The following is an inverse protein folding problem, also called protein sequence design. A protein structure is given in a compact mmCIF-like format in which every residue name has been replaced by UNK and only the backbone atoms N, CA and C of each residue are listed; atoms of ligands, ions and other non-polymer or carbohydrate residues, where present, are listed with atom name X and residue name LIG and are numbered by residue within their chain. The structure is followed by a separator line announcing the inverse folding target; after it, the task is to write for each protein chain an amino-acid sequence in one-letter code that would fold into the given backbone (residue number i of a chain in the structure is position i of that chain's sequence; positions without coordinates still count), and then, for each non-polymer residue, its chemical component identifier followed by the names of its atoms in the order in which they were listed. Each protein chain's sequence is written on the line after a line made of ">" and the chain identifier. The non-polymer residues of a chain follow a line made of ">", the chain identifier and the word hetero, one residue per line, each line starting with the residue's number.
data_IF_667777516711
#
_entry.id   IF_667777516711
#
_cell.length_a   1.000
_cell.length_b   1.000
_cell.length_c   1.000
_cell.angle_alpha   90.00
_cell.angle_beta   90.00
_cell.angle_gamma   90.00
#
_symmetry.space_group_name_H-M   'P 1'
#
loop_
_entity.id
_entity.type
_entity.pdbx_description
1 polymer ?
#
# COMPACT_ATOMS: atom_id res chain seq x y z
N UNK A 1 6.40 -12.21 66.38
CA UNK A 1 7.61 -11.34 66.55
C UNK A 1 8.50 -11.07 65.50
N UNK A 2 8.68 -10.33 64.53
CA UNK A 2 9.72 -9.06 64.13
C UNK A 2 10.78 -10.15 64.22
N UNK A 3 12.08 -9.64 62.81
CA UNK A 3 12.37 -8.50 61.85
C UNK A 3 12.72 -9.17 60.69
N UNK A 4 12.47 -8.34 59.68
CA UNK A 4 13.58 -7.54 58.94
C UNK A 4 14.62 -8.38 58.11
N UNK A 5 14.84 -8.35 56.70
CA UNK A 5 15.67 -7.03 56.62
C UNK A 5 15.40 -7.70 54.87
N UNK A 6 15.00 -6.13 53.96
CA UNK A 6 15.22 -5.95 52.62
C UNK A 6 16.47 -6.56 52.03
N UNK A 7 16.62 -6.68 50.37
CA UNK A 7 17.73 -5.99 49.87
C UNK A 7 16.97 -6.00 48.63
N UNK A 8 17.13 -5.11 47.82
CA UNK A 8 16.77 -4.50 46.50
C UNK A 8 17.78 -4.84 45.46
N UNK A 9 18.29 -5.87 44.85
CA UNK A 9 18.94 -5.39 43.42
C UNK A 9 17.83 -5.83 42.15
N UNK A 10 18.33 -4.55 41.62
CA UNK A 10 17.93 -4.43 39.86
C UNK A 10 18.52 -5.00 39.38
N UNK A 11 18.00 -5.72 38.37
CA UNK A 11 19.05 -5.33 36.82
C UNK A 11 18.13 -6.19 35.65
N UNK A 12 17.58 -5.12 34.87
CA UNK A 12 17.39 -5.52 33.42
C UNK A 12 18.36 -6.09 32.64
N UNK A 13 17.66 -7.44 31.73
CA UNK A 13 18.21 -7.13 30.29
C UNK A 13 17.64 -8.51 29.39
N UNK A 14 17.20 -8.32 28.40
CA UNK A 14 17.15 -9.24 27.27
C UNK A 14 15.70 -9.71 27.35
N UNK A 15 14.95 -8.65 26.12
CA UNK A 15 15.30 -8.47 25.09
C UNK A 15 15.01 -9.65 24.11
N UNK A 16 13.16 -9.64 23.57
CA UNK A 16 13.24 -10.21 22.11
C UNK A 16 12.70 -8.88 21.46
N UNK A 17 13.70 -8.23 21.04
CA UNK A 17 13.15 -7.54 19.99
C UNK A 17 12.93 -8.43 18.46
N UNK A 18 11.66 -8.72 18.74
CA UNK A 18 11.14 -9.13 17.21
C UNK A 18 11.22 -7.75 16.73
N UNK A 19 12.66 -6.97 16.01
CA UNK A 19 12.43 -6.28 15.42
C UNK A 19 11.66 -6.43 14.23
N UNK A 20 10.30 -6.71 13.96
CA UNK A 20 9.46 -5.83 12.59
C UNK A 20 10.12 -4.86 12.50
N UNK A 21 10.74 -4.40 11.35
CA UNK A 21 11.96 -3.35 10.80
C UNK A 21 10.19 -3.29 10.10
N UNK A 22 8.88 -2.10 10.93
CA UNK A 22 7.88 -1.92 10.22
C UNK A 22 8.51 -0.55 9.67
N UNK A 23 8.27 -0.28 8.65
CA UNK A 23 8.48 0.98 8.01
C UNK A 23 7.62 1.73 8.56
N UNK A 24 8.00 3.11 8.95
CA UNK A 24 7.10 3.64 9.79
C UNK A 24 6.47 4.86 8.47
N UNK A 25 5.35 5.34 8.65
CA UNK A 25 4.96 6.02 7.63
C UNK A 25 5.86 7.34 7.61
N UNK A 26 6.36 7.72 8.58
CA UNK A 26 7.69 8.48 8.70
C UNK A 26 8.90 8.91 7.42
N UNK A 27 9.07 7.20 7.43
CA UNK A 27 10.20 6.93 7.01
C UNK A 27 9.80 6.56 4.90
N UNK A 28 8.19 6.42 4.82
CA UNK A 28 7.57 6.61 3.03
C UNK A 28 7.50 8.48 3.06
N UNK A 29 7.04 8.93 4.40
CA UNK A 29 6.83 10.28 3.41
C UNK A 29 8.09 11.09 3.86
N UNK A 30 9.33 10.76 4.44
CA UNK A 30 10.82 11.67 4.44
C UNK A 30 11.85 10.33 3.13
N UNK A 31 11.58 9.69 2.92
CA UNK A 31 12.04 9.28 1.68
C UNK A 31 12.10 9.98 0.41
N UNK A 32 13.01 10.71 -0.34
CA UNK A 32 13.03 11.44 -1.29
C UNK A 32 12.95 10.61 -2.61
N UNK A 33 13.18 9.19 -3.09
CA UNK A 33 12.58 7.94 -4.27
C UNK A 33 11.10 8.42 -4.11
N UNK A 34 10.18 8.87 -3.57
CA UNK A 34 8.86 8.65 -3.90
C UNK A 34 8.69 10.25 -3.73
N UNK A 35 7.90 10.35 -5.04
CA UNK A 35 7.27 11.84 -5.86
C UNK A 35 6.76 12.33 -4.75
N UNK A 36 6.01 13.52 -4.17
CA UNK A 36 5.39 14.13 -3.37
C UNK A 36 3.88 13.95 -3.49
N UNK A 37 3.60 13.86 -5.03
CA UNK A 37 1.66 12.99 -5.69
C UNK A 37 1.77 12.21 -4.55
N UNK A 38 2.53 11.00 -4.70
CA UNK A 38 2.66 10.02 -4.14
C UNK A 38 2.15 9.79 -2.68
N UNK A 39 3.26 10.21 -1.98
CA UNK A 39 3.14 10.92 -0.81
C UNK A 39 2.08 11.44 -0.57
N UNK A 40 1.43 12.37 -0.66
CA UNK A 40 -0.07 13.00 -0.03
C UNK A 40 -0.57 11.98 -0.71
N UNK A 41 -1.06 11.19 -1.58
CA UNK A 41 -2.22 10.19 -1.94
C UNK A 41 -1.70 9.17 -0.91
N UNK A 42 -0.79 8.69 -0.27
CA UNK A 42 -0.32 7.45 0.38
C UNK A 42 -0.82 8.12 1.91
N UNK A 43 -0.63 9.30 2.19
CA UNK A 43 -1.42 9.70 3.56
C UNK A 43 -2.73 9.47 3.79
N UNK A 44 -2.68 10.35 2.26
CA UNK A 44 -4.44 10.39 2.34
C UNK A 44 -5.85 9.52 2.47
N UNK A 45 -4.92 7.94 1.85
CA UNK A 45 -5.70 7.00 1.95
C UNK A 45 -5.25 6.12 3.47
N UNK A 46 -4.14 6.55 3.63
CA UNK A 46 -3.88 5.74 4.47
C UNK A 46 -4.56 6.10 6.12
N UNK A 47 -4.61 7.31 6.26
CA UNK A 47 -5.31 8.24 7.58
C UNK A 47 -6.88 7.45 7.85
N UNK A 48 -7.32 7.03 6.39
CA UNK A 48 -8.93 6.90 6.77
C UNK A 48 -9.12 5.06 6.73
N UNK A 49 -7.88 4.35 7.03
CA UNK A 49 -7.61 3.22 7.11
C UNK A 49 -7.76 2.72 6.14
N UNK A 50 -7.74 0.57 6.52
CA UNK A 50 -7.62 0.01 5.33
C UNK A 50 -8.30 0.06 4.11
N UNK A 51 -8.41 0.38 3.01
CA UNK A 51 -9.54 0.34 1.88
C UNK A 51 -9.65 -0.91 0.84
N UNK A 52 -9.05 -2.22 1.14
CA UNK A 52 -8.36 -3.26 0.43
C UNK A 52 -8.63 -4.45 1.35
N UNK A 53 -8.56 -5.64 1.26
CA UNK A 53 -8.64 -6.62 1.91
C UNK A 53 -8.37 -7.14 3.50
N UNK A 54 -8.88 -6.23 3.68
CA UNK A 54 -8.95 -5.58 5.23
C UNK A 54 -8.14 -5.04 5.58
N UNK A 55 -6.65 -5.43 5.49
CA UNK A 55 -5.51 -5.05 6.48
C UNK A 55 -4.70 -4.08 5.00
N UNK A 56 -4.88 -3.89 3.95
CA UNK A 56 -3.95 -3.35 2.91
C UNK A 56 -4.63 -2.00 2.27
N UNK A 57 -3.61 -1.15 1.64
CA UNK A 57 -4.05 -0.17 0.79
C UNK A 57 -3.85 0.08 -0.61
N UNK A 58 -5.34 0.28 -1.28
CA UNK A 58 -4.90 0.52 -3.02
C UNK A 58 -4.70 2.39 -2.77
N UNK A 59 -3.46 2.53 -3.33
CA UNK A 59 -3.25 4.28 -4.09
C UNK A 59 -3.14 3.91 -4.91
N UNK A 60 -3.59 5.95 -5.64
CA UNK A 60 -3.84 5.95 -7.20
C UNK A 60 -3.23 7.25 -7.26
N UNK A 61 -2.64 7.92 -7.91
CA UNK A 61 -1.91 9.16 -7.80
C UNK A 61 -1.91 9.42 -9.35
N UNK A 62 -1.60 10.91 -9.47
CA UNK A 62 -1.07 11.50 -10.77
C UNK A 62 0.15 11.20 -11.01
N UNK A 63 1.20 10.74 -11.72
CA UNK A 63 2.87 10.56 -12.02
C UNK A 63 3.64 11.39 -12.93
N UNK A 64 2.85 12.58 -12.99
CA UNK A 64 3.25 13.34 -14.41
C UNK A 64 2.75 12.72 -16.19
N UNK A 65 3.38 13.77 -16.91
CA UNK A 65 2.73 13.15 -18.37
C UNK A 65 1.13 12.63 -18.87
N UNK A 66 0.59 13.16 -17.97
CA UNK A 66 -0.96 12.58 -17.91
C UNK A 66 -1.58 11.58 -17.38
N UNK A 67 -0.34 11.21 -17.08
CA UNK A 67 -0.75 9.63 -16.27
C UNK A 67 -1.52 9.12 -15.02
N UNK A 68 -1.65 8.66 -14.91
CA UNK A 68 -2.71 8.14 -13.55
C UNK A 68 -1.81 6.21 -12.74
N UNK A 69 -1.04 6.58 -11.81
CA UNK A 69 -0.02 5.85 -11.30
C UNK A 69 -0.81 4.74 -10.66
N UNK A 70 -0.88 3.72 -9.84
CA UNK A 70 -1.08 3.17 -8.45
C UNK A 70 -0.38 2.19 -8.00
N UNK A 71 -0.65 1.68 -6.77
CA UNK A 71 -0.23 0.72 -6.09
C UNK A 71 -0.94 0.08 -4.76
N UNK A 72 -0.67 -1.50 -4.41
CA UNK A 72 -1.56 -2.24 -3.00
C UNK A 72 -0.29 -1.69 -2.50
N UNK A 73 -0.36 -0.96 -0.87
CA UNK A 73 0.95 -1.04 0.11
C UNK A 73 0.27 -2.19 0.83
N UNK A 74 0.85 -3.55 1.26
CA UNK A 74 0.91 -4.77 1.76
C UNK A 74 1.82 -4.15 3.14
N UNK A 75 0.17 -4.16 3.92
CA UNK A 75 0.65 -4.02 5.69
C UNK A 75 1.95 -4.84 6.36
N UNK A 76 1.41 -6.40 5.78
CA UNK A 76 2.29 -7.25 5.88
C UNK A 76 3.22 -7.02 5.83
N UNK A 77 3.98 -7.19 4.49
CA UNK A 77 5.64 -6.97 4.17
C UNK A 77 5.61 -5.76 3.83
N UNK A 78 4.93 -4.65 4.26
CA UNK A 78 4.99 -3.14 3.99
C UNK A 78 6.03 -2.80 2.75
N UNK A 79 5.49 -3.19 1.47
CA UNK A 79 5.77 -3.05 0.32
C UNK A 79 4.42 -2.73 -0.84
N UNK A 80 5.40 -2.49 -1.50
CA UNK A 80 4.19 -1.28 -3.07
C UNK A 80 4.65 -2.68 -3.58
N UNK A 81 3.06 -3.00 -4.61
CA UNK A 81 2.68 -3.63 -5.66
C UNK A 81 2.22 -2.95 -6.30
N UNK A 82 2.90 -2.53 -7.55
CA UNK A 82 2.27 -1.37 -8.37
C UNK A 82 1.08 -2.34 -9.67
N UNK A 83 0.12 -1.64 -9.92
CA UNK A 83 -0.95 -1.87 -10.77
C UNK A 83 -0.51 -2.73 -11.44
N UNK A 84 -1.26 -3.35 -12.68
CA UNK A 84 -0.15 -4.01 -14.03
C UNK A 84 0.26 -2.83 -15.03
N UNK A 85 -0.21 -1.51 -14.85
CA UNK A 85 0.10 -0.78 -15.56
C UNK A 85 -0.05 0.74 -15.01
N UNK A 86 0.40 1.62 -16.13
CA UNK A 86 0.32 3.29 -15.71
C UNK A 86 -0.61 3.66 -16.89
N UNK A 87 -1.74 4.30 -16.22
CA UNK A 87 -3.28 4.55 -17.18
C UNK A 87 -3.15 6.09 -17.74
N UNK A 88 -3.75 6.36 -18.73
CA UNK A 88 -3.62 7.45 -19.63
C UNK A 88 -4.92 7.92 -18.78
N UNK A 89 -5.09 9.30 -17.49
CA UNK A 89 -5.59 9.93 -17.03
C UNK A 89 -7.02 10.49 -17.20
N UNK A 90 -6.85 10.82 -18.49
CA UNK A 90 -7.76 11.73 -19.21
C UNK A 90 -8.05 10.87 -20.70
N UNK A 91 -8.29 9.81 -20.70
CA UNK A 91 -8.64 8.80 -22.07
C UNK A 91 -9.33 9.29 -22.69
N UNK A 92 -10.00 9.99 -23.71
CA UNK A 92 -11.18 9.84 -24.46
C UNK A 92 -11.44 8.18 -24.99
N UNK A 93 -11.30 7.16 -24.75
CA UNK A 93 -11.27 5.46 -25.00
C UNK A 93 -11.99 5.10 -23.64
N UNK A 94 -10.80 5.32 -22.44
CA UNK A 94 -11.42 4.40 -21.51
C UNK A 94 -10.60 5.23 -19.98
N UNK A 95 -11.79 6.29 -19.60
CA UNK A 95 -11.51 6.65 -18.26
C UNK A 95 -10.78 5.78 -17.16
N UNK A 96 -10.09 6.35 -16.68
CA UNK A 96 -9.31 5.45 -15.32
C UNK A 96 -10.50 5.18 -14.50
N UNK A 97 -10.29 3.65 -14.02
CA UNK A 97 -10.79 3.68 -12.80
C UNK A 97 -10.42 2.51 -12.13
N UNK A 98 -10.88 2.39 -10.85
CA UNK A 98 -10.31 1.01 -9.95
C UNK A 98 -11.14 0.58 -8.88
N UNK A 99 -11.89 -0.55 -9.15
CA UNK A 99 -12.73 -1.32 -8.31
C UNK A 99 -12.01 -1.72 -7.11
N UNK A 100 -12.40 -1.62 -5.81
CA UNK A 100 -12.03 -3.04 -4.73
C UNK A 100 -12.60 -2.86 -3.78
N UNK A 101 -12.58 -3.26 -2.63
CA UNK A 101 -13.40 -3.13 -1.69
C UNK A 101 -12.09 -3.73 -0.11
N UNK A 102 -12.55 -3.50 1.39
CA UNK A 102 -12.21 -4.02 2.21
C UNK A 102 -11.85 -5.87 2.19
N UNK A 103 -13.25 -6.26 1.66
CA UNK A 103 -13.39 -7.85 2.34
C UNK A 103 -13.04 -8.80 0.99
N UNK A 104 -12.11 -7.85 0.05
CA UNK A 104 -11.52 -9.16 -0.80
C UNK A 104 -9.85 -8.58 -1.34
N UNK A 105 -8.91 -10.06 -1.98
CA UNK A 105 -8.27 -9.76 -2.55
C UNK A 105 -8.55 -9.18 -4.03
N UNK A 106 -9.76 -9.12 -4.52
CA UNK A 106 -10.16 -8.71 -6.18
C UNK A 106 -9.52 -6.85 -6.08
N UNK A 107 -9.43 -6.62 -7.12
CA UNK A 107 -9.55 -5.15 -7.88
C UNK A 107 -9.75 -5.63 -9.34
N UNK A 108 -10.40 -4.80 -9.73
CA UNK A 108 -10.63 -4.59 -11.05
C UNK A 108 -10.27 -2.88 -12.03
N UNK A 109 -9.65 -2.93 -12.96
CA UNK A 109 -9.66 -1.77 -13.66
C UNK A 109 -9.91 -1.33 -14.87
N UNK A 110 -10.33 -0.21 -14.78
CA UNK A 110 -10.72 0.44 -16.16
C UNK A 110 -9.11 1.29 -16.54
N UNK A 111 -9.24 1.57 -18.35
CA UNK A 111 -8.36 2.41 -18.28
C UNK A 111 -7.34 2.43 -19.47
N UNK A 112 -6.97 3.29 -20.12
CA UNK A 112 -6.07 2.83 -21.62
C UNK A 112 -4.60 3.19 -20.75
N UNK A 113 -3.82 2.05 -21.26
CA UNK A 113 -2.38 1.96 -20.57
C UNK A 113 -1.92 3.36 -21.22
N UNK A 114 -0.83 3.92 -20.33
CA UNK A 114 -0.04 4.95 -20.67
C UNK A 114 0.97 4.62 -21.94
N UNK A 115 1.78 3.74 -22.00
CA UNK A 115 2.41 2.93 -22.45
C UNK A 115 2.59 2.16 -23.79
N UNK A 116 1.06 1.44 -23.86
CA UNK A 116 1.05 0.54 -24.91
C UNK A 116 -0.24 0.52 -25.65
N UNK A 117 -1.52 1.76 -24.89
CA UNK A 117 -2.67 2.18 -25.40
C UNK A 117 -3.52 1.08 -25.30
N UNK A 118 -2.85 0.13 -24.94
CA UNK A 118 -4.46 -0.99 -24.39
C UNK A 118 -5.69 -0.52 -23.86
N UNK A 119 -6.40 -1.11 -24.13
CA UNK A 119 -7.79 -0.80 -23.15
C UNK A 119 -8.39 -1.60 -22.35
N UNK A 120 -8.09 -1.31 -21.12
CA UNK A 120 -8.94 -2.24 -20.05
C UNK A 120 -10.25 -2.13 -19.43
N UNK A 121 -11.11 -2.97 -20.07
CA UNK A 121 -12.36 -3.40 -19.23
C UNK A 121 -12.85 -4.03 -18.67
N UNK A 122 -12.83 -3.53 -16.88
CA UNK A 122 -13.13 -4.43 -16.29
C UNK A 122 -12.28 -5.86 -16.04
N UNK A 123 -10.85 -5.19 -16.61
CA UNK A 123 -9.80 -6.43 -16.49
C UNK A 123 -9.37 -6.66 -14.65
N UNK A 124 -9.94 -7.59 -14.38
CA UNK A 124 -9.79 -8.55 -12.94
C UNK A 124 -8.52 -8.80 -12.22
N UNK A 125 -8.06 -8.62 -11.35
CA UNK A 125 -6.41 -8.99 -11.04
C UNK A 125 -7.50 -9.83 -9.39
N UNK A 126 -7.00 -10.85 -8.68
CA UNK A 126 -6.66 -11.00 -7.60
C UNK A 126 -4.94 -10.96 -7.11
N UNK A 127 -4.92 -10.34 -5.96
CA UNK A 127 -3.75 -10.41 -4.98
C UNK A 127 -3.48 -11.50 -4.21
N UNK A 128 -2.10 -11.91 -4.65
CA UNK A 128 -1.74 -12.99 -3.91
C UNK A 128 -1.06 -12.72 -2.05
N UNK A 129 -0.71 -11.75 -2.24
CA UNK A 129 0.54 -11.48 -1.26
C UNK A 129 1.49 -11.10 -1.78
N UNK A 130 1.50 -11.47 -2.95
CA UNK A 130 2.86 -10.60 -3.73
C UNK A 130 2.80 -10.21 -4.77
N UNK A 131 1.75 -10.57 -5.93
CA UNK A 131 1.69 -10.13 -7.56
C UNK A 131 0.04 -10.14 -7.23
N UNK A 132 -0.30 -8.76 -7.89
CA UNK A 132 -1.69 -8.74 -9.03
C UNK A 132 -1.57 -10.50 -9.84
N UNK A 133 -2.32 -11.09 -9.92
CA UNK A 133 -2.50 -12.45 -11.09
C UNK A 133 -3.84 -12.34 -11.80
N UNK A 134 -3.97 -12.11 -12.76
CA UNK A 134 -5.27 -12.24 -13.89
C UNK A 134 -5.95 -12.71 -12.90
N UNK A 135 -7.07 -12.61 -13.19
CA UNK A 135 -8.78 -13.42 -13.09
C UNK A 135 -8.97 -13.81 -14.75
N UNK A 136 -8.95 -14.92 -15.34
CA UNK A 136 -9.58 -15.14 -16.21
C UNK A 136 -10.95 -15.94 -15.99
#
# INVERSE_FOLDING_TARGET
>A
MRKALLLTLLLSLNGCMSGNVSASITDITENEEFSDDFKQAFIRVYEKGPNFNADDFVITYPCGGGAMCGSIFDSSSQRFISLPDDFIGASDRQEFDAKYNVTSNRLCIWGESAYTLNVYKNVCYEYDGNALQPIN
#
